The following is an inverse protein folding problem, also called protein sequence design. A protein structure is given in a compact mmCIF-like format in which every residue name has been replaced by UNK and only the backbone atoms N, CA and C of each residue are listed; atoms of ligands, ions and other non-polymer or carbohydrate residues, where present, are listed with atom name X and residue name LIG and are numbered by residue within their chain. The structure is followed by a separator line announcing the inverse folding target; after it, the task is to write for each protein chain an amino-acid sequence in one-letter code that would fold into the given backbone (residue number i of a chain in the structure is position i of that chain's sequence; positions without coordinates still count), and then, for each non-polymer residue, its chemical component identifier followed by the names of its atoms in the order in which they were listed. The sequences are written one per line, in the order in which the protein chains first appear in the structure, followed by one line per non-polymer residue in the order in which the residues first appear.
data_IF_609042882098
#
_entry.id   IF_609042882098
#
_cell.length_a   1.000
_cell.length_b   1.000
_cell.length_c   1.000
_cell.angle_alpha   90.00
_cell.angle_beta   90.00
_cell.angle_gamma   90.00
#
_symmetry.space_group_name_H-M   'P 1'
#
loop_
_entity.id
_entity.type
_entity.pdbx_description
1 polymer ?
#
# COMPACT_ATOMS: atom_id res chain seq x y z
N UNK A 1 29.41 -24.60 37.54
CA UNK A 1 30.08 -23.48 36.67
C UNK A 1 29.72 -23.67 35.17
N UNK A 2 28.98 -23.04 34.97
CA UNK A 2 28.24 -22.51 33.29
C UNK A 2 27.67 -21.08 33.42
N UNK A 3 28.92 -20.43 32.53
CA UNK A 3 28.51 -19.48 32.22
C UNK A 3 26.96 -19.55 30.76
N UNK A 4 25.98 -18.47 31.48
CA UNK A 4 25.30 -17.82 30.72
C UNK A 4 25.54 -16.54 30.27
N UNK A 5 25.88 -16.66 29.04
CA UNK A 5 26.30 -15.55 27.78
C UNK A 5 24.61 -15.05 27.48
N UNK A 6 24.18 -13.75 28.25
CA UNK A 6 23.29 -13.35 27.61
C UNK A 6 23.67 -12.14 26.80
N UNK A 7 23.34 -12.55 25.16
CA UNK A 7 23.30 -11.28 24.38
C UNK A 7 22.37 -9.98 24.32
N UNK A 8 23.16 -8.89 24.95
CA UNK A 8 22.34 -7.72 24.94
C UNK A 8 21.80 -7.43 23.56
N UNK A 9 20.71 -7.39 23.06
CA UNK A 9 19.81 -6.82 21.79
C UNK A 9 19.83 -5.69 22.14
N UNK A 10 19.59 -4.46 23.13
CA UNK A 10 19.65 -3.10 23.16
C UNK A 10 20.57 -2.47 22.53
N UNK A 11 20.09 -2.12 21.44
CA UNK A 11 20.80 -0.96 20.10
C UNK A 11 19.73 -0.40 19.52
N UNK A 12 18.87 0.43 20.40
CA UNK A 12 18.06 1.18 19.59
C UNK A 12 19.12 2.61 19.02
N UNK A 13 18.59 2.51 17.55
CA UNK A 13 19.58 3.46 16.84
C UNK A 13 18.32 4.38 16.59
N UNK A 14 18.79 4.92 17.45
CA UNK A 14 17.83 6.22 17.09
C UNK A 14 18.29 7.12 16.09
N UNK A 15 17.80 6.98 14.90
CA UNK A 15 18.27 7.45 14.05
C UNK A 15 17.54 9.49 14.31
N UNK A 16 18.43 10.24 14.24
CA UNK A 16 18.00 11.65 14.68
C UNK A 16 17.97 12.45 13.22
N UNK A 17 16.43 12.95 13.38
CA UNK A 17 16.02 13.45 11.84
C UNK A 17 16.78 14.63 11.36
N UNK A 18 17.84 14.62 11.69
CA UNK A 18 18.87 16.15 11.13
C UNK A 18 19.29 15.60 9.51
N UNK A 19 19.53 14.29 9.06
CA UNK A 19 19.77 14.43 7.84
C UNK A 19 18.70 13.80 6.71
N UNK A 20 17.25 14.45 6.95
CA UNK A 20 16.09 14.35 5.74
C UNK A 20 16.76 15.37 4.76
N UNK A 21 17.30 14.77 3.30
CA UNK A 21 17.77 15.45 2.43
C UNK A 21 16.92 16.54 1.94
N UNK A 22 17.99 17.83 2.01
CA UNK A 22 16.89 18.89 1.25
C UNK A 22 15.99 19.21 0.36
N UNK A 23 16.38 18.05 -0.60
CA UNK A 23 16.21 17.64 -1.77
C UNK A 23 14.59 17.48 -1.53
N UNK A 24 13.98 17.05 -0.86
CA UNK A 24 12.08 16.75 -0.41
C UNK A 24 11.74 18.20 -0.51
N UNK A 25 12.32 19.43 0.17
CA UNK A 25 11.75 20.47 0.48
C UNK A 25 11.52 21.19 -0.72
N UNK A 26 11.80 20.99 -2.01
CA UNK A 26 11.38 21.77 -3.35
C UNK A 26 9.89 21.52 -3.49
N UNK A 27 9.27 22.20 -3.06
CA UNK A 27 7.91 22.50 -3.64
C UNK A 27 8.24 22.14 -5.41
N UNK A 28 7.72 21.16 -5.96
CA UNK A 28 7.89 20.92 -7.25
C UNK A 28 6.67 21.97 -7.60
N UNK A 29 7.30 22.80 -8.20
CA UNK A 29 6.20 23.82 -9.42
C UNK A 29 4.88 23.03 -10.27
N UNK A 30 4.24 23.69 -10.46
CA UNK A 30 3.33 22.85 -11.20
C UNK A 30 3.43 22.69 -12.41
N UNK A 31 4.07 23.41 -13.20
CA UNK A 31 4.54 23.27 -14.42
C UNK A 31 5.59 21.89 -14.67
N UNK A 32 6.55 22.35 -13.69
CA UNK A 32 7.47 21.17 -13.36
C UNK A 32 6.88 19.43 -13.31
N UNK A 33 5.81 19.66 -12.23
CA UNK A 33 4.64 18.72 -12.13
C UNK A 33 4.19 17.81 -13.53
N UNK A 34 3.46 18.91 -14.03
CA UNK A 34 2.67 19.07 -15.54
C UNK A 34 4.01 17.92 -16.47
N UNK A 35 4.91 18.53 -16.89
CA UNK A 35 5.89 18.57 -17.41
C UNK A 35 6.23 16.66 -17.34
N UNK A 36 6.38 16.32 -16.11
CA UNK A 36 6.71 15.35 -15.81
C UNK A 36 5.46 14.16 -15.88
N UNK A 37 4.12 14.35 -15.25
CA UNK A 37 3.36 13.93 -16.01
C UNK A 37 3.09 13.36 -17.41
N UNK A 38 3.30 14.26 -17.90
CA UNK A 38 3.28 14.29 -19.19
C UNK A 38 4.11 12.94 -20.22
N UNK A 39 5.31 12.89 -19.67
CA UNK A 39 6.43 11.78 -19.83
C UNK A 39 5.80 10.47 -19.41
N UNK A 40 4.93 10.46 -18.21
CA UNK A 40 3.89 8.73 -18.70
C UNK A 40 3.00 8.72 -19.93
N UNK A 41 2.80 10.08 -20.34
CA UNK A 41 2.17 9.61 -21.38
C UNK A 41 2.66 9.69 -22.92
N UNK A 42 4.41 9.95 -22.87
CA UNK A 42 4.80 9.84 -24.22
C UNK A 42 4.65 8.34 -25.00
N UNK A 43 4.10 8.49 -26.05
CA UNK A 43 3.89 7.16 -27.01
C UNK A 43 5.48 6.51 -27.32
N UNK A 44 6.11 7.48 -27.51
CA UNK A 44 7.44 7.39 -28.04
C UNK A 44 8.29 6.47 -26.67
N UNK A 45 8.32 7.20 -25.38
CA UNK A 45 8.81 6.18 -24.64
C UNK A 45 7.90 4.92 -24.27
N UNK A 46 7.06 4.95 -24.17
CA UNK A 46 6.00 3.77 -24.33
C UNK A 46 6.70 2.58 -25.30
N UNK A 47 7.06 2.81 -26.53
CA UNK A 47 7.56 1.74 -27.41
C UNK A 47 8.78 1.33 -27.10
N UNK A 48 9.73 2.49 -26.90
CA UNK A 48 11.01 1.80 -26.37
C UNK A 48 11.11 0.90 -25.05
N UNK A 49 10.01 1.12 -24.05
CA UNK A 49 9.89 0.03 -23.09
C UNK A 49 9.51 -1.50 -23.67
N UNK A 50 8.17 -1.38 -24.89
CA UNK A 50 8.06 -2.32 -24.85
C UNK A 50 8.65 -3.33 -26.03
N UNK A 51 9.82 -2.41 -26.96
CA UNK A 51 10.69 -2.98 -27.04
C UNK A 51 11.63 -3.50 -26.58
N UNK A 52 12.24 -2.86 -25.20
CA UNK A 52 12.62 -3.37 -24.04
C UNK A 52 12.34 -4.85 -23.56
N UNK A 53 11.01 -4.71 -23.38
CA UNK A 53 10.14 -5.55 -22.56
C UNK A 53 10.51 -7.39 -23.88
N UNK A 54 10.38 -6.87 -24.61
CA UNK A 54 10.37 -7.98 -25.97
C UNK A 54 12.10 -8.83 -25.90
N UNK A 55 12.91 -7.90 -25.50
CA UNK A 55 14.28 -8.17 -26.03
C UNK A 55 14.39 -9.41 -24.27
N UNK A 56 13.74 -8.81 -23.30
CA UNK A 56 14.42 -9.33 -21.99
C UNK A 56 12.94 -10.54 -21.77
N UNK A 57 12.20 -10.58 -22.80
CA UNK A 57 11.18 -11.41 -22.45
C UNK A 57 11.62 -13.17 -22.66
N UNK A 58 11.74 -14.19 -21.53
CA UNK A 58 12.37 -15.47 -21.77
C UNK A 58 11.40 -16.23 -22.72
N UNK A 59 12.25 -17.40 -23.11
CA UNK A 59 11.82 -17.68 -24.39
C UNK A 59 10.83 -18.74 -24.44
N UNK A 60 10.79 -19.37 -23.02
CA UNK A 60 9.49 -19.84 -22.81
C UNK A 60 7.91 -19.20 -22.44
N UNK A 61 8.29 -17.95 -22.67
CA UNK A 61 7.49 -16.82 -22.37
C UNK A 61 6.98 -16.35 -20.35
N UNK A 62 6.57 -15.47 -20.22
CA UNK A 62 6.08 -14.70 -18.98
C UNK A 62 4.16 -14.70 -18.39
N UNK A 63 4.13 -14.85 -17.14
CA UNK A 63 3.34 -14.40 -16.86
C UNK A 63 3.54 -13.22 -15.65
N UNK A 64 2.94 -12.27 -15.72
CA UNK A 64 3.01 -11.35 -14.72
C UNK A 64 1.51 -10.65 -14.24
N UNK A 65 1.42 -10.51 -13.09
CA UNK A 65 0.11 -10.54 -12.26
C UNK A 65 0.17 -8.98 -11.64
N UNK A 66 -0.54 -8.07 -11.85
CA UNK A 66 -0.70 -6.81 -11.21
C UNK A 66 -1.96 -7.08 -9.93
N UNK A 67 -1.50 -6.46 -8.89
CA UNK A 67 -2.48 -6.84 -7.74
C UNK A 67 -2.77 -5.48 -7.11
N UNK A 68 -3.21 -4.40 -8.26
CA UNK A 68 -4.01 -3.20 -7.92
C UNK A 68 -4.90 -3.41 -8.74
N UNK A 69 -5.96 -2.88 -8.38
CA UNK A 69 -7.17 -2.50 -9.55
C UNK A 69 -7.11 -1.18 -10.24
N UNK A 70 -6.73 -0.19 -9.48
CA UNK A 70 -5.45 0.94 -10.49
C UNK A 70 -5.15 0.45 -11.60
N UNK A 71 -4.26 -0.24 -11.25
CA UNK A 71 -3.21 -0.49 -12.61
C UNK A 71 -3.92 -1.71 -13.40
N UNK A 72 -5.09 -1.97 -13.29
CA UNK A 72 -5.95 -3.04 -13.90
C UNK A 72 -6.39 -2.07 -15.07
N UNK A 73 -7.16 -0.77 -14.00
CA UNK A 73 -7.82 -0.72 -15.12
C UNK A 73 -6.85 0.93 -15.86
N UNK A 74 -5.62 1.16 -15.81
CA UNK A 74 -4.44 1.92 -16.65
C UNK A 74 -3.85 0.68 -17.38
N UNK A 75 -3.83 -0.33 -17.45
CA UNK A 75 -3.66 -1.50 -18.64
C UNK A 75 -4.88 -1.30 -19.78
N UNK A 76 -5.97 -1.74 -19.00
CA UNK A 76 -6.92 -2.22 -19.99
C UNK A 76 -7.06 -0.38 -20.92
N UNK A 77 -7.11 0.68 -20.08
CA UNK A 77 -7.85 1.79 -20.83
C UNK A 77 -6.21 2.53 -21.99
N UNK A 78 -5.33 1.97 -21.96
CA UNK A 78 -4.13 2.59 -22.76
C UNK A 78 -3.77 1.43 -23.81
N UNK A 79 -4.15 -0.10 -23.34
CA UNK A 79 -4.57 -1.37 -24.56
C UNK A 79 -3.39 -2.03 -24.40
N UNK A 80 -2.72 -1.76 -23.41
CA UNK A 80 -1.13 -2.00 -22.94
C UNK A 80 -1.12 -3.93 -23.28
N UNK A 81 -2.31 -4.66 -22.37
CA UNK A 81 -2.15 -5.86 -23.16
C UNK A 81 -2.21 -6.74 -24.21
N UNK A 82 -2.27 -5.69 -25.24
CA UNK A 82 -2.13 -5.68 -27.00
C UNK A 82 -0.91 -5.52 -27.43
N UNK A 83 0.12 -4.46 -26.43
CA UNK A 83 1.04 -3.91 -26.76
C UNK A 83 2.17 -5.30 -26.38
N UNK A 84 1.78 -6.20 -25.81
CA UNK A 84 2.89 -7.26 -25.23
C UNK A 84 3.48 -7.89 -25.99
N UNK A 85 4.68 -8.38 -26.04
CA UNK A 85 5.40 -9.10 -26.93
C UNK A 85 4.79 -10.60 -26.67
N UNK A 86 4.80 -11.41 -27.98
CA UNK A 86 4.20 -13.02 -27.81
C UNK A 86 4.72 -13.80 -26.78
N UNK A 87 3.82 -14.88 -26.09
CA UNK A 87 4.51 -15.09 -24.69
C UNK A 87 4.55 -14.19 -23.42
N UNK A 88 4.47 -12.92 -23.52
CA UNK A 88 4.14 -12.05 -22.17
C UNK A 88 2.81 -11.77 -22.00
N UNK A 89 2.43 -12.38 -20.89
CA UNK A 89 0.89 -12.34 -20.34
C UNK A 89 0.64 -11.34 -19.13
N UNK A 90 -0.07 -10.45 -19.26
CA UNK A 90 -0.75 -9.88 -18.19
C UNK A 90 -2.26 -10.28 -17.47
N UNK A 91 -2.00 -10.76 -16.15
CA UNK A 91 -3.07 -10.84 -15.49
C UNK A 91 -3.83 -9.88 -14.66
N UNK A 92 -4.60 -10.29 -14.44
CA UNK A 92 -5.31 -9.21 -13.09
C UNK A 92 -5.28 -10.37 -12.16
N UNK A 93 -4.65 -9.75 -10.87
CA UNK A 93 -4.75 -10.36 -9.83
C UNK A 93 -5.99 -10.04 -8.69
N UNK A 94 -5.88 -10.35 -7.26
CA UNK A 94 -7.33 -10.30 -6.91
C UNK A 94 -7.86 -8.49 -6.85
N UNK A 95 -6.63 -7.55 -6.55
CA UNK A 95 -6.93 -6.44 -6.26
C UNK A 95 -6.31 -6.35 -5.00
N UNK A 96 -6.44 -4.89 -4.00
CA UNK A 96 -5.96 -4.29 -2.94
C UNK A 96 -7.18 -3.90 -2.31
N UNK A 97 -7.10 -4.29 -0.58
CA UNK A 97 -8.21 -3.87 0.12
C UNK A 97 -8.65 -2.41 0.06
N UNK A 98 -7.85 -1.60 -0.27
CA UNK A 98 -8.41 -0.73 -0.81
C UNK A 98 -9.28 -0.18 -2.12
N UNK A 99 -9.29 -0.80 -3.01
CA UNK A 99 -9.69 -1.01 -4.72
C UNK A 99 -11.32 -1.85 -3.86
N UNK A 100 -11.18 -2.81 -3.62
CA UNK A 100 -11.94 -3.93 -3.65
C UNK A 100 -13.11 -3.89 -2.15
N UNK A 101 -12.54 -3.22 -1.21
CA UNK A 101 -13.72 -3.10 0.11
C UNK A 101 -14.75 -2.35 -0.45
N UNK A 102 -16.07 -2.65 -0.22
CA UNK A 102 -17.31 -1.66 -0.73
C UNK A 102 -17.36 -0.38 0.45
N UNK A 103 -17.97 0.35 0.15
CA UNK A 103 -17.98 1.96 1.47
C UNK A 103 -19.02 1.45 2.18
N UNK A 104 -20.10 0.38 1.70
CA UNK A 104 -21.21 -0.57 3.16
C UNK A 104 -19.88 -1.00 4.22
N UNK A 105 -18.85 -1.86 3.57
CA UNK A 105 -18.14 -2.45 5.24
C UNK A 105 -16.81 -1.00 5.36
N UNK A 106 -16.60 0.01 4.70
CA UNK A 106 -15.78 1.14 5.29
C UNK A 106 -16.18 1.25 6.08
N UNK A 107 -17.73 1.94 6.17
CA UNK A 107 -19.04 2.43 7.08
C UNK A 107 -19.15 1.57 8.24
N UNK A 108 -19.32 0.34 7.68
CA UNK A 108 -19.31 -0.47 9.30
C UNK A 108 -17.96 -0.46 9.97
N UNK A 109 -16.47 0.03 9.60
CA UNK A 109 -15.72 -0.26 10.35
C UNK A 109 -15.21 0.88 11.09
N UNK A 110 -15.95 2.09 10.79
CA UNK A 110 -16.01 3.46 11.07
C UNK A 110 -17.09 3.72 12.12
N UNK A 111 -18.00 2.76 12.20
CA UNK A 111 -18.81 2.57 13.12
C UNK A 111 -18.47 1.95 14.06
N UNK A 112 -17.59 0.47 14.39
CA UNK A 112 -17.03 -0.19 14.76
C UNK A 112 -15.91 0.61 15.70
N UNK A 113 -15.05 1.59 15.03
CA UNK A 113 -14.00 2.43 15.77
C UNK A 113 -14.73 3.07 16.72
N UNK A 114 -15.95 3.37 16.67
CA UNK A 114 -16.59 4.57 17.78
C UNK A 114 -16.94 3.30 19.02
N UNK A 115 -16.91 2.40 18.97
CA UNK A 115 -17.65 1.47 20.04
C UNK A 115 -16.64 1.32 21.22
N UNK A 116 -16.69 1.70 22.36
CA UNK A 116 -15.51 1.38 23.00
C UNK A 116 -15.28 0.11 23.33
N UNK A 117 -14.21 0.05 23.50
CA UNK A 117 -13.04 -0.91 23.65
C UNK A 117 -12.63 -1.97 22.32
N UNK A 118 -13.58 -1.76 21.49
CA UNK A 118 -12.80 -2.04 19.89
C UNK A 118 -11.59 -1.38 19.38
N UNK A 119 -10.85 -1.75 19.02
CA UNK A 119 -9.63 -1.63 18.37
C UNK A 119 -9.72 -2.13 17.01
N UNK A 120 -9.19 -0.85 16.06
CA UNK A 120 -9.30 -1.54 14.52
C UNK A 120 -8.05 -1.48 14.17
N UNK A 121 -7.67 -2.76 13.54
CA UNK A 121 -6.29 -3.29 13.17
C UNK A 121 -6.35 -3.31 11.59
N UNK A 122 -5.52 -2.20 10.77
CA UNK A 122 -5.70 -2.09 9.41
C UNK A 122 -4.24 -2.00 8.99
N UNK A 123 -4.01 -2.02 7.25
CA UNK A 123 -3.27 -1.29 6.63
C UNK A 123 -3.26 0.17 6.42
N UNK A 124 -2.22 0.55 6.23
CA UNK A 124 -1.86 2.26 6.81
C UNK A 124 -2.77 2.64 5.42
N UNK A 125 -2.86 2.10 4.02
CA UNK A 125 -3.68 2.80 2.83
C UNK A 125 -4.96 2.87 3.46
N UNK A 126 -5.43 1.88 4.10
CA UNK A 126 -6.77 1.81 4.75
C UNK A 126 -7.40 2.68 5.47
N UNK A 127 -6.85 3.33 5.73
CA UNK A 127 -6.93 4.68 6.93
C UNK A 127 -7.59 6.08 6.23
N UNK A 128 -6.90 5.94 5.43
CA UNK A 128 -7.09 6.56 3.94
C UNK A 128 -8.71 6.35 3.51
N UNK A 129 -8.73 5.72 3.16
CA UNK A 129 -10.41 4.93 2.32
C UNK A 129 -11.73 5.77 2.73
N UNK A 130 -11.99 7.08 1.92
CA UNK A 130 -13.33 7.83 2.74
C UNK A 130 -14.84 6.68 2.70
N UNK A 131 -15.05 6.53 3.89
CA UNK A 131 -16.63 6.16 3.97
C UNK A 131 -17.59 7.25 3.57
N UNK A 132 -18.70 7.18 3.61
CA UNK A 132 -19.82 7.95 3.51
C UNK A 132 -19.84 9.04 4.24
N UNK A 133 -19.00 9.50 5.74
CA UNK A 133 -19.31 10.09 6.73
C UNK A 133 -17.78 10.88 6.64
N UNK A 134 -16.85 10.14 6.84
CA UNK A 134 -15.72 9.95 7.73
C UNK A 134 -14.74 8.46 6.60
N UNK A 135 -13.07 8.76 7.61
CA UNK A 135 -12.65 7.72 7.35
C UNK A 135 -12.36 7.82 8.83
N UNK A 136 -10.85 6.14 8.69
CA UNK A 136 -10.15 5.38 9.92
C UNK A 136 -9.06 6.43 10.27
N UNK A 137 -8.63 7.23 9.62
CA UNK A 137 -7.68 8.55 9.93
C UNK A 137 -8.36 9.48 10.65
N UNK A 138 -9.92 10.21 10.23
CA UNK A 138 -10.05 11.10 10.95
C UNK A 138 -11.07 10.40 12.53
N UNK A 139 -11.27 9.07 12.57
CA UNK A 139 -11.43 8.98 13.66
C UNK A 139 -10.24 8.57 14.54
N UNK A 140 -8.89 7.93 13.94
CA UNK A 140 -8.10 8.40 14.72
C UNK A 140 -7.81 9.59 15.24
N UNK A 141 -7.84 10.25 14.62
CA UNK A 141 -7.52 11.89 15.10
C UNK A 141 -8.30 12.70 16.03
N UNK A 142 -10.00 11.64 16.11
CA UNK A 142 -10.75 12.21 17.09
C UNK A 142 -10.95 11.39 18.36
N UNK A 143 -9.53 10.45 18.25
CA UNK A 143 -8.84 9.93 19.83
C UNK A 143 -9.69 8.52 19.52
N UNK A 144 -10.56 7.54 18.39
CA UNK A 144 -10.85 6.25 18.29
C UNK A 144 -9.41 5.81 18.12
N UNK A 145 -9.72 4.06 18.61
CA UNK A 145 -8.28 2.91 18.33
C UNK A 145 -8.96 2.34 17.26
N UNK A 146 -6.93 3.06 16.62
CA UNK A 146 -6.81 2.78 15.16
C UNK A 146 -5.43 2.26 14.88
N UNK A 147 -5.33 0.98 14.85
CA UNK A 147 -3.71 0.42 14.81
C UNK A 147 -3.49 0.28 13.54
N UNK A 148 -1.98 0.86 12.79
CA UNK A 148 -1.79 0.42 11.40
C UNK A 148 -0.52 -0.82 11.59
N UNK A 149 -1.33 -1.67 11.15
CA UNK A 149 0.01 -2.96 10.94
C UNK A 149 0.10 -3.40 9.78
N UNK A 150 1.28 -4.58 9.42
CA UNK A 150 1.97 -4.73 8.34
C UNK A 150 1.21 -5.83 7.83
N UNK A 151 0.64 -6.79 8.68
CA UNK A 151 0.57 -8.71 8.48
C UNK A 151 -0.83 -8.69 9.67
N UNK A 152 -1.80 -9.68 8.74
CA UNK A 152 -2.91 -10.08 9.67
C UNK A 152 -2.36 -10.75 11.23
N UNK A 153 -1.01 -10.88 11.28
CA UNK A 153 -0.09 -11.92 12.38
C UNK A 153 0.04 -10.65 12.99
N UNK A 154 0.44 -9.52 12.98
CA UNK A 154 0.66 -8.63 13.97
C UNK A 154 -0.62 -8.15 14.59
N UNK A 155 -2.00 -7.99 13.33
CA UNK A 155 -3.34 -7.86 14.66
C UNK A 155 -3.46 -8.78 15.41
N UNK A 156 -3.28 -10.41 15.48
CA UNK A 156 -2.94 -11.45 16.38
C UNK A 156 -2.27 -10.85 17.76
N UNK A 157 -0.86 -10.82 17.15
CA UNK A 157 0.22 -9.70 18.53
C UNK A 157 -0.36 -8.63 19.34
N UNK A 158 -1.11 -7.95 18.63
CA UNK A 158 -1.99 -7.05 19.10
C UNK A 158 -3.08 -7.62 20.22
N UNK A 159 -3.95 -8.60 19.82
CA UNK A 159 -5.13 -9.09 20.48
C UNK A 159 -4.01 -9.45 21.91
N UNK A 160 -3.29 -10.26 21.55
CA UNK A 160 -2.26 -11.15 22.91
C UNK A 160 -2.43 -10.01 23.87
N UNK A 161 -1.74 -8.87 23.51
CA UNK A 161 -0.87 -8.04 23.99
C UNK A 161 -2.50 -7.04 24.86
N UNK A 162 -3.31 -6.89 24.37
CA UNK A 162 -4.32 -6.26 24.64
C UNK A 162 -5.89 -7.04 24.90
N UNK A 163 -5.73 -8.06 26.10
CA UNK A 163 -6.81 -9.14 26.35
C UNK A 163 -8.07 -8.46 27.13
N UNK A 164 -8.04 -6.61 26.78
CA UNK A 164 -9.47 -6.43 27.37
C UNK A 164 -9.98 -5.58 26.61
N UNK A 165 -9.72 -5.99 25.28
CA UNK A 165 -10.10 -4.97 24.22
C UNK A 165 -9.98 -5.99 23.06
N UNK A 166 -11.46 -5.76 21.92
CA UNK A 166 -11.77 -6.58 20.92
C UNK A 166 -11.29 -5.88 19.75
N UNK A 167 -9.73 -6.96 18.86
CA UNK A 167 -9.55 -6.04 18.18
C UNK A 167 -10.46 -6.89 16.85
N UNK A 168 -10.20 -5.85 15.73
CA UNK A 168 -10.79 -5.85 14.51
C UNK A 168 -10.28 -5.50 13.40
N UNK A 169 -9.46 -6.58 12.69
CA UNK A 169 -8.60 -6.59 11.84
C UNK A 169 -9.80 -6.48 10.33
N UNK A 170 -9.37 -5.36 9.77
CA UNK A 170 -10.11 -5.19 8.53
C UNK A 170 -8.99 -4.93 7.26
#
# INVERSE_FOLDING_TARGET
MTSSTGTDVSRETSVEPKDRPERLARAVDAATMESELAAFKDPKLARGLIESIAKLSPAGGATLMEVCGTHTVAIARNGIRNLMPEGTRLASGPGCPVCVTSNRDIDTVIALARVPGITIATFGDMTRVPGSTSSLLAEQAAGRSVQIVYSPLDALTLAQQNPDREIVFV
#
